data_IF_838852605289
#
_entry.id   IF_838852605289
#
_cell.length_a   1.000
_cell.length_b   1.000
_cell.length_c   1.000
_cell.angle_alpha   90.00
_cell.angle_beta   90.00
_cell.angle_gamma   90.00
#
_symmetry.space_group_name_H-M   'P 1'
#
loop_
_entity.id
_entity.type
_entity.pdbx_description
1 polymer ?
#
# COMPACT_ATOMS: atom_id res chain seq x y z
N UNK A 1 -23.63 26.24 -28.67
CA UNK A 1 -23.37 25.04 -29.05
C UNK A 1 -22.70 23.90 -27.98
N UNK A 2 -22.77 23.40 -27.18
CA UNK A 2 -21.46 22.46 -26.63
C UNK A 2 -21.49 21.18 -27.01
N UNK A 3 -20.16 20.74 -27.83
CA UNK A 3 -20.27 19.53 -28.31
C UNK A 3 -19.77 18.75 -27.22
N UNK A 4 -20.95 17.39 -26.89
CA UNK A 4 -19.98 16.86 -26.53
C UNK A 4 -19.46 15.46 -26.86
N UNK A 5 -18.17 15.47 -26.41
CA UNK A 5 -17.13 14.30 -27.12
C UNK A 5 -17.89 13.09 -27.43
N UNK A 6 -18.25 12.35 -27.42
CA UNK A 6 -18.95 10.82 -27.26
C UNK A 6 -17.86 10.06 -27.68
N UNK A 7 -17.33 9.55 -26.42
CA UNK A 7 -16.15 8.43 -26.63
C UNK A 7 -16.70 6.93 -26.90
N UNK A 8 -16.55 5.99 -27.78
CA UNK A 8 -16.93 5.18 -28.01
C UNK A 8 -16.58 4.15 -26.43
N UNK A 9 -17.29 2.76 -26.34
CA UNK A 9 -17.42 2.33 -25.32
C UNK A 9 -16.09 1.50 -24.94
N UNK A 10 -15.13 1.21 -25.99
CA UNK A 10 -13.94 0.76 -26.28
C UNK A 10 -12.91 1.45 -25.56
N UNK A 11 -12.84 2.91 -25.91
CA UNK A 11 -11.37 3.98 -25.64
C UNK A 11 -11.95 4.36 -24.60
N UNK A 12 -13.50 4.44 -24.26
CA UNK A 12 -13.74 4.94 -22.34
C UNK A 12 -13.50 4.09 -21.79
N UNK A 13 -13.34 2.73 -21.96
CA UNK A 13 -12.45 1.64 -21.22
C UNK A 13 -11.51 1.90 -20.61
N UNK A 14 -10.44 1.59 -21.84
CA UNK A 14 -9.11 2.37 -21.87
C UNK A 14 -8.55 3.55 -21.46
N UNK A 15 -9.25 4.59 -21.59
CA UNK A 15 -9.09 6.15 -20.93
C UNK A 15 -9.08 5.99 -19.32
N UNK A 16 -10.38 4.88 -18.67
CA UNK A 16 -10.94 5.10 -17.72
C UNK A 16 -9.90 4.03 -16.87
N UNK A 17 -9.48 2.63 -17.43
CA UNK A 17 -8.34 1.97 -17.13
C UNK A 17 -6.61 2.87 -16.83
N UNK A 18 -6.70 3.80 -18.17
CA UNK A 18 -5.01 4.60 -17.88
C UNK A 18 -5.51 5.22 -16.65
N UNK A 19 -6.17 6.33 -16.36
CA UNK A 19 -6.47 6.98 -15.34
C UNK A 19 -6.91 6.01 -14.01
N UNK A 20 -6.96 5.07 -14.11
CA UNK A 20 -6.89 4.32 -13.39
C UNK A 20 -5.76 3.78 -12.18
N UNK A 21 -4.99 3.53 -13.66
CA UNK A 21 -3.87 2.62 -13.52
C UNK A 21 -3.02 4.05 -13.10
N UNK A 22 -2.88 5.15 -12.61
CA UNK A 22 -2.06 6.21 -13.09
C UNK A 22 -1.51 6.92 -11.51
N UNK A 23 -2.81 6.18 -10.46
CA UNK A 23 -2.57 6.40 -9.41
C UNK A 23 -1.56 5.51 -8.03
N UNK A 24 -0.84 4.63 -9.13
CA UNK A 24 0.15 3.78 -8.02
C UNK A 24 1.68 3.99 -7.82
N UNK A 25 1.73 4.74 -8.14
CA UNK A 25 3.15 5.53 -8.32
C UNK A 25 3.33 6.61 -7.63
N UNK A 26 2.50 8.01 -7.57
CA UNK A 26 2.82 9.12 -7.40
C UNK A 26 2.02 9.49 -6.26
N UNK A 27 1.30 8.45 -5.84
CA UNK A 27 0.95 9.00 -4.22
C UNK A 27 0.65 7.89 -3.07
N UNK A 28 1.99 7.41 -2.93
CA UNK A 28 3.06 7.10 -1.83
C UNK A 28 3.23 8.63 -1.01
N UNK A 29 2.35 8.89 -0.20
CA UNK A 29 3.07 10.42 0.70
C UNK A 29 4.10 10.50 1.90
N UNK A 30 4.18 8.41 2.23
CA UNK A 30 5.46 7.80 3.06
C UNK A 30 6.44 7.29 2.35
N UNK A 31 7.13 7.15 1.24
CA UNK A 31 8.08 6.86 0.13
C UNK A 31 8.02 5.04 0.82
N UNK A 32 7.38 4.50 0.99
CA UNK A 32 6.98 2.94 1.16
C UNK A 32 7.46 2.35 0.08
N UNK A 33 8.32 1.35 0.30
CA UNK A 33 9.27 0.45 -0.31
C UNK A 33 8.18 -0.56 -1.00
N UNK A 34 8.18 -1.27 -1.78
CA UNK A 34 7.54 -2.36 -2.11
C UNK A 34 7.43 -3.47 -0.71
N UNK A 35 8.60 -3.78 -0.37
CA UNK A 35 9.01 -4.97 0.39
C UNK A 35 7.96 -4.10 2.25
N UNK A 36 7.93 -2.91 2.38
CA UNK A 36 7.69 -2.00 3.49
C UNK A 36 5.87 -2.68 3.17
N UNK A 37 5.35 -2.16 1.95
CA UNK A 37 3.86 -2.45 1.61
C UNK A 37 3.04 -3.59 1.95
N UNK A 38 4.13 -5.05 1.47
CA UNK A 38 3.81 -5.95 1.93
C UNK A 38 3.75 -6.29 3.25
N UNK A 39 4.59 -6.09 4.06
CA UNK A 39 5.14 -6.44 4.98
C UNK A 39 4.25 -5.48 5.86
N UNK A 40 3.44 -4.70 5.62
CA UNK A 40 2.28 -3.78 6.24
C UNK A 40 0.92 -4.19 6.27
N UNK A 41 0.50 -4.88 5.03
CA UNK A 41 -0.48 -5.63 4.44
C UNK A 41 -0.58 -6.67 4.97
N UNK A 42 0.15 -7.82 5.58
CA UNK A 42 0.28 -8.72 6.81
C UNK A 42 0.10 -8.62 7.64
N UNK A 43 0.66 -7.41 8.46
CA UNK A 43 0.51 -6.88 9.74
C UNK A 43 -0.78 -6.33 10.07
N UNK A 44 -1.30 -5.86 8.72
CA UNK A 44 -3.09 -5.37 9.09
C UNK A 44 -4.33 -6.61 8.45
N UNK A 45 -3.37 -7.64 8.53
CA UNK A 45 -4.10 -8.70 8.28
C UNK A 45 -4.01 -9.92 9.07
N UNK A 46 -3.43 -9.30 10.40
CA UNK A 46 -3.24 -10.12 11.96
C UNK A 46 -2.27 -11.02 12.06
N UNK A 47 -1.22 -11.25 11.15
CA UNK A 47 -0.06 -11.93 11.07
C UNK A 47 0.76 -11.58 11.84
N UNK A 48 1.59 -12.65 12.75
CA UNK A 48 2.59 -12.68 13.71
C UNK A 48 4.07 -12.17 12.89
N UNK A 49 5.22 -11.78 13.56
CA UNK A 49 6.11 -11.59 12.33
C UNK A 49 7.02 -13.10 12.06
N UNK A 50 6.92 -14.15 12.95
CA UNK A 50 7.25 -15.37 12.50
C UNK A 50 6.37 -16.15 11.20
N UNK A 51 5.13 -15.64 11.17
CA UNK A 51 4.08 -16.17 9.99
C UNK A 51 4.81 -15.02 8.74
N UNK A 52 4.74 -14.38 9.08
CA UNK A 52 5.31 -12.71 8.16
C UNK A 52 6.55 -12.90 7.16
N UNK A 53 7.41 -13.32 8.35
CA UNK A 53 8.92 -14.32 8.14
C UNK A 53 8.64 -15.43 6.70
N UNK A 54 8.03 -16.25 7.20
CA UNK A 54 7.53 -17.86 6.77
C UNK A 54 6.94 -17.22 5.37
N UNK A 55 6.38 -16.30 5.14
CA UNK A 55 5.14 -15.82 4.26
C UNK A 55 6.08 -15.16 2.85
N UNK A 56 6.83 -14.74 3.36
CA UNK A 56 7.91 -13.59 2.54
C UNK A 56 9.37 -14.44 2.23
N UNK A 57 9.77 -15.60 2.97
CA UNK A 57 10.94 -16.28 2.68
C UNK A 57 11.95 -15.48 3.54
N UNK A 58 12.18 -14.77 4.27
CA UNK A 58 12.80 -13.53 4.95
C UNK A 58 12.64 -14.09 6.48
N UNK A 59 14.24 -13.42 7.19
CA UNK A 59 14.19 -13.30 8.58
C UNK A 59 13.42 -13.32 9.17
N UNK A 60 12.76 -13.25 11.03
CA UNK A 60 11.96 -12.64 11.46
C UNK A 60 12.46 -11.15 12.01
N UNK A 61 13.90 -11.37 11.97
CA UNK A 61 14.89 -9.95 11.97
C UNK A 61 14.80 -9.19 11.01
N UNK A 62 14.72 -9.72 9.74
CA UNK A 62 14.11 -8.78 8.69
C UNK A 62 13.23 -8.14 8.80
N UNK A 63 11.91 -8.90 9.04
CA UNK A 63 10.69 -8.27 9.45
C UNK A 63 10.61 -7.08 10.35
N UNK A 64 11.47 -7.47 11.43
CA UNK A 64 11.33 -6.91 12.38
C UNK A 64 12.07 -5.29 12.10
N UNK A 65 12.93 -5.61 11.05
CA UNK A 65 13.60 -4.14 11.01
C UNK A 65 12.60 -3.42 10.16
N UNK A 66 11.89 -3.85 8.82
CA UNK A 66 11.08 -3.66 7.85
C UNK A 66 9.95 -3.04 9.00
N UNK A 67 9.54 -3.48 10.18
CA UNK A 67 8.56 -2.99 10.88
C UNK A 67 8.89 -1.38 11.59
N UNK A 68 9.97 -1.86 11.85
CA UNK A 68 10.56 -0.30 12.84
C UNK A 68 10.97 0.54 11.65
N UNK A 69 11.27 0.28 10.47
CA UNK A 69 11.35 1.34 9.39
C UNK A 69 9.68 2.11 9.00
N UNK A 70 8.89 1.36 9.20
CA UNK A 70 7.46 1.28 8.90
C UNK A 70 6.88 2.85 10.27
N UNK A 71 6.94 2.51 11.08
CA UNK A 71 6.82 2.66 12.32
C UNK A 71 7.33 4.27 12.40
N UNK A 72 8.62 4.44 11.90
CA UNK A 72 9.33 5.37 11.85
C UNK A 72 8.57 6.42 10.67
N UNK A 73 8.73 6.01 9.45
CA UNK A 73 8.03 6.80 8.63
C UNK A 73 6.64 7.05 8.34
N UNK A 74 5.74 6.22 9.32
CA UNK A 74 4.27 6.72 9.42
C UNK A 74 3.90 7.12 10.75
N UNK A 75 5.51 7.67 11.52
CA UNK A 75 5.08 8.60 12.67
C UNK A 75 4.16 7.83 14.21
N UNK A 76 4.53 6.01 13.93
CA UNK A 76 3.52 5.21 14.61
C UNK A 76 4.21 4.90 15.78
N UNK A 77 4.11 4.93 16.80
CA UNK A 77 4.24 4.56 18.40
C UNK A 77 4.42 2.87 18.59
N UNK A 78 3.55 2.40 17.67
CA UNK A 78 3.09 0.67 18.74
C UNK A 78 2.30 0.14 17.00
N UNK A 79 2.64 -0.96 16.85
CA UNK A 79 1.89 -2.21 15.90
C UNK A 79 0.32 -1.63 15.86
N UNK A 80 -0.76 -1.02 16.59
CA UNK A 80 -1.64 -0.85 17.15
C UNK A 80 -1.99 0.54 16.18
N UNK A 81 -1.55 1.34 16.79
CA UNK A 81 -1.35 2.79 15.37
C UNK A 81 -0.49 2.74 14.26
N UNK A 82 -0.12 1.73 14.22
CA UNK A 82 0.80 1.28 12.79
C UNK A 82 -0.91 0.80 11.58
N UNK A 83 -1.43 -0.08 12.33
CA UNK A 83 -2.89 -0.82 11.61
C UNK A 83 -3.54 0.49 11.20
N UNK A 84 -3.83 1.10 12.43
CA UNK A 84 -4.78 2.40 12.45
C UNK A 84 -4.62 2.90 11.62
N UNK A 85 -3.39 3.48 11.57
CA UNK A 85 -2.69 4.14 10.35
C UNK A 85 -3.25 4.01 9.12
N UNK A 86 -2.86 2.64 8.80
CA UNK A 86 -2.83 1.73 7.22
C UNK A 86 -4.42 2.16 6.84
N UNK A 87 -5.16 1.54 7.93
CA UNK A 87 -6.86 2.27 7.51
C UNK A 87 -6.96 3.39 7.43
N UNK A 88 -6.62 4.47 8.35
CA UNK A 88 -7.19 5.75 8.14
C UNK A 88 -6.61 6.44 6.88
N UNK A 89 -5.50 6.33 6.34
CA UNK A 89 -5.08 6.52 5.13
C UNK A 89 -5.18 5.91 4.16
N UNK A 90 -6.36 4.54 3.99
CA UNK A 90 -6.37 3.80 2.89
C UNK A 90 -5.62 3.07 1.87
N UNK A 91 -4.44 2.68 2.68
CA UNK A 91 -3.17 2.06 2.61
C UNK A 91 -2.86 0.71 2.23
N UNK A 92 -3.50 -0.14 2.65
CA UNK A 92 -3.90 -1.66 2.52
C UNK A 92 -5.49 -1.77 2.05
#
# INVERSE_FOLDING_TARGET
>A
MSGRKIFSKGISQIIINTLFNKESEADNPYELTAREREVLKLITDGYKNREIADKLFISTKTVDKHRANLLQKLNARNTAELVKYAIQQNMV
#
